data_IF_142698416610
#
_entry.id   IF_142698416610
#
_cell.length_a   1.000
_cell.length_b   1.000
_cell.length_c   1.000
_cell.angle_alpha   90.00
_cell.angle_beta   90.00
_cell.angle_gamma   90.00
#
_symmetry.space_group_name_H-M   'P 1'
#
loop_
_entity.id
_entity.type
_entity.pdbx_description
1 polymer ?
#
# COMPACT_ATOMS: atom_id res chain seq x y z
N UNK A 1 55.71 -1.75 -36.06
CA UNK A 1 56.35 -2.20 -37.62
C UNK A 1 55.21 -2.58 -38.29
N UNK A 2 54.83 -1.76 -39.74
CA UNK A 2 53.59 -0.93 -40.06
C UNK A 2 53.16 -1.46 -41.12
N UNK A 3 51.79 -0.67 -41.03
CA UNK A 3 51.47 -0.38 -42.59
C UNK A 3 49.82 0.30 -42.58
N UNK A 4 50.00 1.47 -42.86
CA UNK A 4 48.78 2.55 -42.78
C UNK A 4 48.30 1.65 -44.64
N UNK A 5 47.35 2.26 -44.99
CA UNK A 5 46.71 2.98 -46.21
C UNK A 5 45.37 3.91 -45.84
N UNK A 6 45.23 4.65 -46.71
CA UNK A 6 44.67 5.98 -46.78
C UNK A 6 43.83 5.79 -48.10
N UNK A 7 42.73 5.86 -48.00
CA UNK A 7 42.22 6.47 -49.55
C UNK A 7 41.00 7.33 -49.19
N UNK A 8 41.58 8.81 -49.92
CA UNK A 8 39.92 9.58 -49.75
C UNK A 8 39.68 9.78 -51.08
N UNK A 9 38.46 10.49 -51.28
CA UNK A 9 37.61 11.29 -52.52
C UNK A 9 36.41 10.78 -52.45
N UNK A 10 35.82 11.48 -52.38
CA UNK A 10 34.76 12.62 -53.84
C UNK A 10 33.34 12.69 -53.21
N UNK A 11 32.94 14.28 -53.20
CA UNK A 11 32.35 15.34 -53.04
C UNK A 11 31.62 15.50 -54.30
N UNK A 12 30.10 15.70 -54.21
CA UNK A 12 28.71 15.99 -55.48
C UNK A 12 28.06 16.74 -54.17
N UNK A 13 27.88 18.13 -54.20
CA UNK A 13 27.20 18.70 -54.97
C UNK A 13 26.09 18.84 -55.04
N UNK A 14 24.59 18.86 -55.34
CA UNK A 14 23.10 19.01 -55.74
C UNK A 14 22.61 19.77 -55.30
N UNK A 15 22.62 21.07 -55.15
CA UNK A 15 21.35 21.29 -54.96
C UNK A 15 20.28 22.02 -56.15
N UNK A 16 19.06 22.06 -55.78
CA UNK A 16 18.07 22.75 -56.45
C UNK A 16 16.72 22.92 -55.74
N UNK A 17 16.39 24.12 -56.02
CA UNK A 17 15.49 24.86 -54.95
C UNK A 17 14.14 25.08 -55.73
N UNK A 18 12.82 25.41 -55.13
CA UNK A 18 11.77 25.99 -55.88
C UNK A 18 10.46 25.35 -55.71
N UNK A 19 9.26 25.69 -55.49
CA UNK A 19 8.92 27.05 -55.67
C UNK A 19 7.36 26.91 -54.63
N UNK A 20 6.83 27.98 -53.94
CA UNK A 20 5.92 27.92 -53.17
C UNK A 20 4.43 27.92 -54.38
N UNK A 21 3.05 27.22 -53.66
CA UNK A 21 1.82 28.02 -54.27
C UNK A 21 1.11 27.51 -53.05
N UNK A 22 0.35 28.51 -52.59
CA UNK A 22 -0.34 28.65 -51.86
C UNK A 22 -1.74 28.04 -52.70
N UNK A 23 -2.55 27.37 -51.72
CA UNK A 23 -4.18 27.05 -52.13
C UNK A 23 -4.82 27.23 -50.70
N UNK A 24 -6.00 28.46 -50.67
CA UNK A 24 -6.82 28.39 -49.61
C UNK A 24 -7.92 27.35 -50.32
N UNK A 25 -8.92 26.23 -49.96
CA UNK A 25 -9.81 26.24 -50.08
C UNK A 25 -10.42 25.57 -48.64
N UNK A 26 -12.03 26.39 -48.32
CA UNK A 26 -12.74 25.96 -47.28
C UNK A 26 -13.57 25.28 -47.94
N UNK A 27 -13.68 23.93 -47.00
CA UNK A 27 -14.63 22.61 -47.03
C UNK A 27 -14.67 21.96 -45.76
N UNK A 28 -16.00 22.23 -45.26
CA UNK A 28 -16.18 21.41 -43.89
C UNK A 28 -15.99 20.29 -44.11
N UNK A 29 -15.71 19.48 -42.88
CA UNK A 29 -15.89 17.62 -43.03
C UNK A 29 -15.64 17.42 -41.43
N UNK A 30 -16.55 17.02 -40.52
CA UNK A 30 -16.44 16.57 -39.76
C UNK A 30 -15.84 15.51 -39.43
N UNK A 31 -14.62 15.25 -39.26
CA UNK A 31 -13.99 14.38 -38.50
C UNK A 31 -14.00 14.29 -37.27
N UNK A 32 -14.94 14.00 -36.50
CA UNK A 32 -14.89 13.30 -35.28
C UNK A 32 -13.50 12.53 -35.15
N UNK A 33 -12.64 13.38 -34.50
CA UNK A 33 -11.22 12.90 -34.36
C UNK A 33 -11.79 12.70 -32.22
N UNK A 34 -11.72 11.27 -31.91
CA UNK A 34 -11.55 11.06 -30.70
C UNK A 34 -10.47 11.48 -30.12
N UNK A 35 -11.06 12.57 -29.21
CA UNK A 35 -9.98 12.52 -28.20
C UNK A 35 -10.03 11.99 -27.53
N UNK A 36 -8.86 10.91 -27.25
CA UNK A 36 -8.71 9.73 -26.43
C UNK A 36 -8.56 11.41 -25.18
N UNK A 37 -9.14 11.25 -24.26
CA UNK A 37 -8.77 11.96 -22.98
C UNK A 37 -7.31 11.36 -22.62
N UNK A 38 -6.59 12.31 -22.48
CA UNK A 38 -5.23 12.32 -21.61
C UNK A 38 -5.39 11.88 -20.70
N UNK A 39 -5.61 10.52 -19.94
CA UNK A 39 -5.69 10.24 -18.51
C UNK A 39 -4.75 11.29 -17.74
N UNK A 40 -5.36 11.94 -16.73
CA UNK A 40 -4.89 13.07 -16.00
C UNK A 40 -3.10 12.32 -15.39
N UNK A 41 -1.77 12.83 -15.65
CA UNK A 41 -1.07 12.47 -15.63
C UNK A 41 -0.42 13.05 -13.92
N UNK A 42 -1.12 11.83 -13.42
CA UNK A 42 -0.17 11.91 -12.03
C UNK A 42 1.11 11.78 -11.44
N UNK A 43 1.88 12.16 -12.60
CA UNK A 43 3.43 11.76 -12.37
C UNK A 43 3.83 10.02 -11.37
N UNK A 44 3.21 9.17 -12.54
CA UNK A 44 2.86 7.85 -12.10
C UNK A 44 4.50 7.18 -12.21
N UNK A 45 4.63 6.14 -11.91
CA UNK A 45 6.32 5.70 -11.60
C UNK A 45 5.78 5.14 -13.26
N UNK A 46 4.87 4.35 -13.84
CA UNK A 46 4.63 3.88 -14.52
C UNK A 46 3.36 4.32 -15.07
N UNK A 47 3.39 4.46 -16.42
CA UNK A 47 2.08 5.55 -16.90
C UNK A 47 0.64 4.19 -16.90
N UNK A 48 -0.06 4.82 -16.68
CA UNK A 48 -1.37 4.51 -16.73
C UNK A 48 -1.12 3.26 -15.91
N UNK A 49 -0.64 2.93 -14.94
CA UNK A 49 -0.45 2.31 -13.76
C UNK A 49 0.14 2.58 -12.22
N UNK A 50 -1.18 2.24 -11.39
CA UNK A 50 -0.82 2.89 -10.35
C UNK A 50 -0.07 1.72 -9.16
N UNK A 51 1.06 2.04 -8.86
CA UNK A 51 1.79 1.04 -8.42
C UNK A 51 1.69 0.99 -6.73
N UNK A 52 1.83 0.01 -6.00
CA UNK A 52 1.23 0.00 -4.72
C UNK A 52 2.34 -0.42 -4.33
N UNK A 53 2.83 -0.13 -2.94
CA UNK A 53 3.81 -1.27 -2.06
C UNK A 53 3.42 -1.24 -0.81
N UNK A 54 3.47 -2.47 -0.34
CA UNK A 54 2.61 -3.52 0.60
C UNK A 54 3.44 -4.42 1.61
N UNK A 55 3.14 -4.45 2.00
CA UNK A 55 3.62 -5.67 3.26
C UNK A 55 2.92 -7.03 3.51
N UNK A 56 3.12 -8.29 2.87
CA UNK A 56 2.66 -9.10 2.38
C UNK A 56 3.47 -10.10 2.85
N UNK A 57 2.36 -11.10 3.82
CA UNK A 57 0.74 -10.78 4.64
C UNK A 57 0.66 -9.77 5.40
N UNK A 58 -0.44 -9.37 5.37
CA UNK A 58 -1.34 -8.78 6.51
C UNK A 58 -2.79 -8.95 6.55
N UNK A 59 -3.45 -10.30 6.59
CA UNK A 59 -4.81 -10.27 6.60
C UNK A 59 -5.43 -9.78 7.85
N UNK A 60 -6.85 -8.89 7.34
CA UNK A 60 -7.82 -9.26 6.13
C UNK A 60 -7.31 -8.42 4.81
N UNK A 61 -6.14 -7.43 5.52
CA UNK A 61 -5.80 -5.96 4.51
C UNK A 61 -5.44 -6.59 3.35
N UNK A 62 -4.17 -7.27 3.54
CA UNK A 62 -3.62 -7.80 2.25
C UNK A 62 -2.86 -9.19 2.50
N UNK A 63 -3.49 -10.19 1.50
CA UNK A 63 -2.84 -11.48 1.08
C UNK A 63 -2.77 -12.02 -0.34
N UNK A 64 -2.02 -13.18 -0.47
CA UNK A 64 -1.59 -13.91 -1.61
C UNK A 64 -3.44 -14.25 -2.01
N UNK A 65 -3.70 -14.12 -3.73
CA UNK A 65 -5.09 -14.20 -3.98
C UNK A 65 -5.46 -13.30 -4.74
N UNK A 66 -6.85 -13.45 -4.95
CA UNK A 66 -7.79 -12.82 -5.78
C UNK A 66 -7.28 -12.96 -7.83
N UNK A 67 -8.66 -12.34 -7.59
CA UNK A 67 -8.78 -12.30 -9.62
C UNK A 67 -8.64 -11.10 -10.02
N UNK A 68 -8.29 -10.27 -9.51
CA UNK A 68 -7.84 -8.42 -10.34
C UNK A 68 -6.08 -8.28 -11.07
N UNK A 69 -5.61 -9.81 -11.25
CA UNK A 69 -4.74 -9.83 -11.79
C UNK A 69 -3.27 -9.34 -11.45
N UNK A 70 -3.09 -8.80 -10.07
CA UNK A 70 -2.23 -8.94 -9.27
C UNK A 70 -1.68 -9.69 -8.01
N UNK A 71 -2.26 -10.90 -8.42
CA UNK A 71 -1.98 -11.98 -7.39
C UNK A 71 -2.00 -11.99 -5.68
N UNK A 72 -2.65 -10.47 -5.48
CA UNK A 72 -2.75 -10.52 -4.42
C UNK A 72 -4.54 -9.77 -3.65
N UNK A 73 -4.89 -9.71 -2.85
CA UNK A 73 -6.39 -9.19 -2.63
C UNK A 73 -6.64 -9.21 -1.32
N UNK A 74 -6.99 -8.44 -0.37
CA UNK A 74 -7.41 -8.25 0.98
C UNK A 74 -8.05 -6.83 0.50
N UNK A 75 -8.85 -6.41 1.47
CA UNK A 75 -9.74 -4.90 1.84
C UNK A 75 -8.55 -3.92 1.42
N UNK A 76 -7.04 -3.44 1.79
CA UNK A 76 -6.94 -2.78 0.60
C UNK A 76 -6.54 -2.78 -0.53
N UNK A 77 -6.40 -3.69 -1.02
CA UNK A 77 -5.92 -4.43 -2.26
C UNK A 77 -7.29 -3.99 -3.32
N UNK A 78 -8.37 -4.62 -2.94
CA UNK A 78 -9.50 -4.60 -3.31
C UNK A 78 -10.49 -3.26 -3.48
N UNK A 79 -9.85 -2.31 -2.70
CA UNK A 79 -10.37 -1.31 -2.28
C UNK A 79 -9.57 0.15 -3.13
N UNK A 80 -7.97 -0.28 -3.65
CA UNK A 80 -6.98 0.32 -4.36
C UNK A 80 -7.51 -0.45 -5.65
N UNK A 81 -7.98 -1.52 -6.26
CA UNK A 81 -8.62 -2.10 -7.36
C UNK A 81 -9.90 -0.79 -8.41
N UNK A 82 -10.33 -0.67 -7.00
CA UNK A 82 -11.92 -0.37 -7.10
C UNK A 82 -11.29 1.32 -7.44
N UNK A 83 -10.63 1.61 -6.62
CA UNK A 83 -10.02 3.43 -6.65
C UNK A 83 -9.02 3.31 -8.25
N UNK A 84 -8.53 2.48 -8.46
CA UNK A 84 -7.69 2.77 -9.75
C UNK A 84 -8.58 2.17 -11.01
N UNK A 85 -9.48 1.67 -10.99
CA UNK A 85 -10.22 1.58 -12.20
C UNK A 85 -11.25 3.10 -12.38
N UNK A 86 -11.72 3.13 -11.34
CA UNK A 86 -12.26 5.29 -11.36
C UNK A 86 -11.53 5.75 -12.07
N UNK A 87 -10.21 5.78 -11.60
CA UNK A 87 -9.25 6.98 -12.36
C UNK A 87 -8.42 6.56 -13.95
N UNK A 88 -9.40 5.06 -14.56
CA UNK A 88 -8.57 4.50 -15.62
C UNK A 88 -6.98 3.95 -15.75
N UNK A 89 -6.93 3.85 -14.61
CA UNK A 89 -5.73 3.07 -14.21
C UNK A 89 -5.51 1.47 -14.15
N UNK A 90 -4.49 1.11 -14.12
CA UNK A 90 -4.32 -0.59 -13.88
C UNK A 90 -3.78 -0.28 -12.22
N UNK A 91 -4.07 -1.52 -11.65
CA UNK A 91 -3.35 -1.60 -10.23
C UNK A 91 -1.95 -2.54 -10.36
N UNK A 92 -1.16 -2.35 -10.18
CA UNK A 92 -0.42 -3.22 -9.83
C UNK A 92 0.20 -3.04 -8.21
N UNK A 93 0.61 -4.16 -7.34
CA UNK A 93 1.28 -4.39 -6.04
C UNK A 93 2.63 -4.68 -6.26
N UNK A 94 3.30 -4.59 -5.20
CA UNK A 94 4.82 -5.07 -4.97
C UNK A 94 4.58 -5.55 -2.98
N UNK A 95 5.05 -6.38 -3.17
CA UNK A 95 5.54 -6.88 -1.46
C UNK A 95 7.20 -5.93 -1.10
N UNK A 96 6.74 -5.17 0.14
CA UNK A 96 7.75 -4.75 0.51
C UNK A 96 8.22 -4.68 2.03
N UNK A 97 8.80 -4.46 2.63
CA UNK A 97 8.67 -4.87 3.82
C UNK A 97 8.70 -3.61 4.82
N UNK A 98 7.42 -3.68 6.04
CA UNK A 98 6.88 -2.07 6.73
C UNK A 98 7.43 -1.18 6.89
N UNK A 99 8.46 -1.66 7.91
CA UNK A 99 9.70 -0.32 8.52
C UNK A 99 10.31 0.49 7.65
N UNK A 100 10.66 -0.37 6.12
CA UNK A 100 11.24 1.12 5.00
C UNK A 100 9.71 1.47 4.18
N UNK A 101 9.06 1.10 4.59
CA UNK A 101 7.47 1.48 3.67
C UNK A 101 7.13 2.65 4.58
N UNK A 102 6.95 2.34 6.10
CA UNK A 102 6.24 3.56 6.95
C UNK A 102 7.23 4.51 7.55
N UNK A 103 8.69 4.53 7.23
CA UNK A 103 9.19 5.68 7.40
C UNK A 103 9.60 6.20 6.28
N UNK A 104 8.95 6.44 5.04
CA UNK A 104 8.68 6.89 3.81
C UNK A 104 10.10 6.44 3.14
N UNK A 105 11.00 5.60 3.39
CA UNK A 105 12.96 5.30 2.57
C UNK A 105 11.57 4.76 0.86
N UNK A 106 10.93 3.56 1.44
CA UNK A 106 10.67 3.18 -0.11
C UNK A 106 9.78 4.05 -1.12
N UNK A 107 9.02 4.96 -0.68
CA UNK A 107 8.14 6.23 -1.64
C UNK A 107 9.05 6.98 -1.77
N UNK A 108 9.79 7.42 -0.90
CA UNK A 108 11.19 8.53 -1.32
C UNK A 108 12.33 8.00 -2.42
N UNK A 109 11.85 6.46 -2.79
CA UNK A 109 12.88 6.10 -3.83
C UNK A 109 12.26 6.09 -4.95
N UNK A 110 10.90 6.63 -4.88
CA UNK A 110 10.24 6.16 -6.03
C UNK A 110 10.37 4.76 -6.59
N UNK A 111 9.97 3.73 -5.73
CA UNK A 111 9.78 2.19 -6.09
C UNK A 111 8.03 2.54 -6.64
N UNK A 112 7.21 2.79 -5.71
CA UNK A 112 5.78 2.73 -6.03
C UNK A 112 5.42 4.53 -5.85
N UNK A 113 4.10 4.38 -6.19
CA UNK A 113 3.59 5.68 -6.50
C UNK A 113 2.71 6.13 -5.03
N UNK A 114 2.21 4.91 -4.08
CA UNK A 114 1.87 5.25 -2.79
C UNK A 114 1.83 3.77 -2.03
N UNK A 115 1.89 3.76 -0.88
CA UNK A 115 1.91 2.86 0.12
C UNK A 115 0.76 2.48 0.42
N UNK A 116 0.00 1.21 0.77
CA UNK A 116 -0.74 0.38 1.42
C UNK A 116 -0.71 -1.01 2.10
N UNK A 117 -0.97 -0.81 3.25
CA UNK A 117 -0.80 -2.08 4.36
C UNK A 117 -1.08 -1.59 5.55
N UNK A 118 -2.77 -0.99 5.86
CA UNK A 118 -3.17 -0.75 7.08
C UNK A 118 -2.50 -0.04 8.01
N UNK A 119 -1.67 0.84 7.19
CA UNK A 119 -1.03 2.03 7.56
C UNK A 119 -1.79 3.24 8.40
N UNK A 120 -1.60 3.29 10.03
CA UNK A 120 -1.97 3.98 10.84
C UNK A 120 -1.23 5.49 10.14
N UNK A 121 -2.30 6.53 10.45
CA UNK A 121 -2.04 8.04 10.21
C UNK A 121 -1.48 8.22 11.18
N UNK A 122 -0.32 8.67 11.75
CA UNK A 122 1.03 9.18 13.08
C UNK A 122 1.28 10.86 12.79
N UNK A 123 1.57 11.40 13.83
CA UNK A 123 2.62 12.43 13.55
C UNK A 123 3.94 12.18 12.91
N UNK A 124 4.43 11.49 13.48
CA UNK A 124 5.71 10.76 12.92
C UNK A 124 5.79 10.16 11.75
N UNK A 125 4.94 9.31 11.40
CA UNK A 125 4.89 9.12 10.02
C UNK A 125 4.81 10.17 8.71
N UNK A 126 3.59 11.22 9.62
CA UNK A 126 3.28 12.68 8.83
C UNK A 126 4.43 13.69 8.16
N UNK A 127 5.61 13.05 8.95
CA UNK A 127 6.95 13.67 9.10
C UNK A 127 7.74 13.80 7.91
N UNK A 128 7.31 12.56 7.44
CA UNK A 128 8.56 11.62 5.71
C UNK A 128 7.32 11.44 5.24
N UNK A 129 5.77 11.35 5.38
CA UNK A 129 4.73 11.03 4.66
C UNK A 129 3.71 11.76 4.66
N UNK A 130 3.16 11.73 3.16
CA UNK A 130 1.87 12.68 3.01
C UNK A 130 0.56 11.12 3.31
N UNK A 131 -0.46 11.52 3.52
CA UNK A 131 -1.60 10.41 3.39
C UNK A 131 -2.81 10.81 2.56
N UNK A 132 -3.52 9.71 2.42
CA UNK A 132 -5.03 10.25 1.80
C UNK A 132 -5.82 10.51 3.03
N UNK A 133 -7.19 10.92 2.82
CA UNK A 133 -8.25 10.82 3.66
C UNK A 133 -8.23 9.27 4.72
N UNK A 134 -8.89 9.21 6.25
CA UNK A 134 -8.72 8.20 6.24
C UNK A 134 -10.21 7.00 5.86
N UNK A 135 -9.09 5.97 5.73
CA UNK A 135 -10.00 4.99 5.29
C UNK A 135 -10.50 3.52 6.30
N UNK A 136 -9.77 3.38 7.09
CA UNK A 136 -10.39 2.33 8.24
C UNK A 136 -10.39 2.94 9.70
N UNK A 137 -10.83 2.59 10.44
CA UNK A 137 -10.83 2.96 11.82
C UNK A 137 -10.56 1.77 12.24
N UNK A 138 -9.30 1.42 13.32
CA UNK A 138 -8.37 0.46 13.91
C UNK A 138 -8.29 0.53 15.84
N UNK A 139 -8.45 -0.48 15.67
CA UNK A 139 -8.09 -1.21 17.21
C UNK A 139 -6.56 -1.24 17.58
N UNK A 140 -5.94 -1.81 18.75
CA UNK A 140 -4.49 -2.45 19.03
C UNK A 140 -5.43 -3.50 19.97
N UNK A 141 -4.71 -4.87 19.88
CA UNK A 141 -5.04 -6.23 20.79
C UNK A 141 -4.21 -7.01 21.32
N UNK A 142 -4.65 -7.84 21.97
CA UNK A 142 -3.70 -8.73 23.01
C UNK A 142 -4.19 -10.05 22.29
N UNK A 143 -3.57 -10.85 21.50
CA UNK A 143 -3.52 -12.39 20.91
C UNK A 143 -2.73 -13.33 21.95
N UNK A 144 -3.56 -14.54 22.86
CA UNK A 144 -2.63 -15.21 23.39
C UNK A 144 -3.04 -16.42 23.24
N UNK A 145 -2.69 -17.77 23.83
CA UNK A 145 -3.12 -18.95 23.60
C UNK A 145 -4.09 -19.19 24.60
N UNK A 146 -4.96 -20.18 24.35
CA UNK A 146 -6.42 -19.78 25.31
C UNK A 146 -6.05 -20.86 26.83
N UNK A 147 -4.93 -21.37 26.52
CA UNK A 147 -4.10 -22.15 27.60
C UNK A 147 -2.87 -20.97 28.75
N UNK A 148 -2.73 -20.65 28.03
CA UNK A 148 -1.61 -19.61 28.97
C UNK A 148 -2.11 -19.02 30.38
N UNK A 149 -2.98 -18.77 30.75
CA UNK A 149 -3.46 -17.91 31.82
C UNK A 149 -2.83 -16.31 32.01
N UNK A 150 -2.62 -15.81 30.56
CA UNK A 150 -2.71 -14.06 30.42
C UNK A 150 -4.31 -14.05 29.93
N UNK A 151 -4.65 -12.91 31.29
CA UNK A 151 -5.87 -12.26 30.85
C UNK A 151 -5.98 -10.63 30.35
N UNK A 152 -4.71 -10.23 30.71
CA UNK A 152 -4.63 -8.73 30.33
C UNK A 152 -3.32 -8.55 29.54
N UNK A 153 -2.91 -7.00 29.73
CA UNK A 153 -1.37 -6.25 29.02
C UNK A 153 -0.67 -6.76 30.85
N UNK A 154 -1.17 -6.67 32.15
CA UNK A 154 -0.77 -6.20 32.81
C UNK A 154 -0.02 -8.01 33.52
N UNK A 155 -0.54 -8.73 32.70
CA UNK A 155 -0.09 -10.60 33.05
C UNK A 155 1.25 -10.72 32.25
N UNK A 156 1.92 -9.35 31.34
CA UNK A 156 2.85 -9.66 30.47
C UNK A 156 4.37 -10.11 31.46
N UNK A 157 4.57 -9.21 32.20
CA UNK A 157 6.06 -9.17 33.10
C UNK A 157 6.34 -10.55 33.11
N UNK A 158 7.95 -10.62 32.20
CA UNK A 158 8.64 -11.18 32.21
C UNK A 158 8.20 -12.66 30.76
N UNK A 159 7.08 -12.45 29.68
CA UNK A 159 6.65 -12.64 28.97
C UNK A 159 7.43 -12.02 27.59
N UNK A 160 7.55 -13.25 26.59
CA UNK A 160 8.27 -12.82 25.38
C UNK A 160 6.71 -12.34 24.53
N UNK A 161 6.37 -11.15 24.01
CA UNK A 161 5.62 -10.32 23.40
C UNK A 161 6.14 -10.04 21.95
N UNK A 162 5.64 -11.00 20.88
CA UNK A 162 5.90 -10.69 19.81
C UNK A 162 5.26 -8.99 19.20
N UNK A 163 6.02 -8.38 18.65
CA UNK A 163 5.39 -7.15 18.00
C UNK A 163 6.11 -7.28 16.30
N UNK A 164 5.34 -6.70 15.59
CA UNK A 164 6.17 -6.41 14.56
C UNK A 164 6.61 -4.62 14.63
N UNK A 165 8.00 -4.90 13.64
CA UNK A 165 9.17 -3.67 13.79
C UNK A 165 8.24 -2.58 12.92
N UNK A 166 8.38 -1.24 13.91
CA UNK A 166 7.73 -0.29 13.09
C UNK A 166 6.83 0.17 12.86
N UNK A 167 5.33 -0.78 14.06
CA UNK A 167 4.29 -0.59 14.08
C UNK A 167 3.91 0.51 15.23
N UNK A 168 2.74 0.83 15.58
CA UNK A 168 1.89 1.22 16.58
C UNK A 168 1.62 0.19 17.53
N UNK A 169 1.46 -0.75 16.98
CA UNK A 169 1.12 -1.74 17.96
C UNK A 169 2.92 -2.45 19.12
N UNK A 170 3.68 -2.40 18.26
CA UNK A 170 4.84 -2.11 18.81
C UNK A 170 5.34 -1.04 19.77
N UNK A 171 4.75 0.26 18.97
CA UNK A 171 4.78 1.47 20.10
C UNK A 171 3.96 1.08 21.37
N UNK A 172 2.93 0.99 21.11
CA UNK A 172 2.07 0.63 22.39
C UNK A 172 2.33 -0.52 23.40
N UNK A 173 3.10 -1.73 22.64
CA UNK A 173 3.47 -2.75 23.58
C UNK A 173 4.90 -1.93 24.44
N UNK A 174 5.64 -1.48 24.14
CA UNK A 174 7.24 -0.63 24.36
C UNK A 174 6.14 0.21 25.55
N UNK A 175 5.74 1.20 25.28
CA UNK A 175 4.89 1.81 26.66
C UNK A 175 3.61 1.13 27.58
N UNK A 176 2.91 0.30 27.32
CA UNK A 176 2.04 -0.25 28.04
C UNK A 176 2.44 -1.58 28.60
N UNK A 177 2.92 -2.46 28.22
CA UNK A 177 3.47 -3.91 28.41
C UNK A 177 4.50 -3.90 29.79
N UNK A 178 4.53 -3.06 30.69
CA UNK A 178 5.32 -2.85 31.84
C UNK A 178 6.10 -4.72 31.87
N UNK A 179 7.43 -4.78 31.80
CA UNK A 179 8.64 -5.44 32.14
C UNK A 179 7.87 -6.78 31.08
N UNK A 180 7.43 -6.44 29.84
CA UNK A 180 7.56 -7.56 28.99
C UNK A 180 9.22 -7.51 28.56
N UNK A 181 9.09 -8.46 27.59
CA UNK A 181 10.36 -8.98 26.54
C UNK A 181 9.46 -8.98 25.27
N UNK A 182 9.97 -7.29 24.32
CA UNK A 182 9.40 -7.57 23.16
C UNK A 182 10.26 -8.08 22.13
N UNK A 183 9.83 -9.09 21.49
CA UNK A 183 10.20 -9.41 20.24
C UNK A 183 9.66 -8.79 18.97
N UNK A 184 10.59 -8.77 18.36
CA UNK A 184 10.32 -7.87 17.04
C UNK A 184 10.63 -8.62 15.91
N UNK A 185 9.83 -8.71 14.94
CA UNK A 185 9.40 -9.50 13.36
C UNK A 185 9.24 -8.11 12.55
N UNK A 186 10.04 -8.78 11.04
CA UNK A 186 9.98 -7.91 10.22
C UNK A 186 8.60 -7.75 9.50
N UNK A 187 7.73 -9.06 9.62
CA UNK A 187 6.22 -9.05 9.54
C UNK A 187 5.51 -9.69 9.84
N UNK A 188 3.76 -9.78 10.05
CA UNK A 188 2.84 -10.99 10.55
C UNK A 188 3.38 -12.46 9.63
N UNK A 189 3.88 -12.72 8.65
CA UNK A 189 4.63 -13.94 8.30
C UNK A 189 5.59 -14.54 8.60
N UNK A 190 6.31 -13.48 9.97
CA UNK A 190 6.96 -14.72 10.30
C UNK A 190 6.43 -14.52 11.72
N UNK A 191 5.86 -13.45 12.82
CA UNK A 191 5.17 -12.73 13.54
C UNK A 191 4.34 -14.24 14.61
N UNK A 192 3.72 -14.37 13.32
CA UNK A 192 2.31 -15.36 13.59
C UNK A 192 2.99 -17.20 13.76
N UNK A 193 3.75 -17.75 12.88
CA UNK A 193 4.52 -18.43 13.01
C UNK A 193 5.67 -19.20 14.34
N UNK A 194 6.07 -17.56 14.71
CA UNK A 194 6.91 -17.80 15.70
C UNK A 194 5.48 -17.90 17.05
N UNK A 195 4.48 -17.15 17.29
CA UNK A 195 3.34 -17.74 18.15
C UNK A 195 2.92 -19.22 18.01
N UNK A 196 2.99 -19.43 16.94
CA UNK A 196 2.57 -20.84 16.53
C UNK A 196 3.40 -22.65 17.60
N UNK A 197 5.10 -21.47 17.04
CA UNK A 197 5.63 -22.32 17.82
C UNK A 197 5.97 -22.23 19.18
N UNK A 198 5.32 -21.56 19.91
CA UNK A 198 6.03 -21.50 21.22
C UNK A 198 6.99 -20.49 21.12
N UNK A 199 7.47 -19.39 20.53
CA UNK A 199 8.66 -18.72 20.62
C UNK A 199 8.14 -17.42 21.34
N UNK A 200 6.93 -16.74 21.87
CA UNK A 200 6.43 -16.13 22.06
C UNK A 200 4.93 -16.33 22.71
N UNK A 201 4.94 -16.05 23.78
CA UNK A 201 3.79 -15.94 25.05
C UNK A 201 2.47 -15.21 24.33
N UNK A 202 2.63 -14.03 23.47
CA UNK A 202 1.64 -13.54 23.50
C UNK A 202 1.87 -12.26 22.15
N UNK A 203 1.39 -12.13 21.06
CA UNK A 203 0.99 -10.80 20.38
C UNK A 203 0.63 -9.62 20.40
N UNK A 204 0.77 -8.52 20.12
CA UNK A 204 -0.08 -6.85 20.45
C UNK A 204 0.31 -6.81 18.71
N UNK A 205 -0.77 -6.51 18.50
CA UNK A 205 -1.41 -6.09 16.99
C UNK A 205 -2.39 -5.62 16.40
N UNK A 206 -2.96 -5.20 15.27
CA UNK A 206 -3.98 -4.53 15.14
C UNK A 206 -5.33 -5.94 15.45
N UNK A 207 -6.25 -5.11 15.92
CA UNK A 207 -7.30 -5.85 16.05
C UNK A 207 -7.95 -7.15 14.67
N UNK A 208 -8.26 -6.79 13.99
CA UNK A 208 -8.99 -7.05 12.71
C UNK A 208 -7.83 -8.50 12.14
N UNK A 209 -6.11 -8.31 12.46
CA UNK A 209 -5.46 -9.00 11.86
C UNK A 209 -5.23 -10.45 13.34
N UNK A 210 -5.26 -9.99 14.60
CA UNK A 210 -5.17 -10.82 15.24
C UNK A 210 -6.52 -11.60 15.31
N UNK A 211 -7.80 -11.29 15.20
CA UNK A 211 -9.21 -11.61 14.48
C UNK A 211 -8.89 -12.59 13.81
N UNK A 212 -8.33 -12.50 12.38
CA UNK A 212 -7.84 -13.51 11.72
C UNK A 212 -6.90 -14.75 12.41
N UNK A 213 -6.22 -14.69 12.81
CA UNK A 213 -5.67 -15.41 13.55
C UNK A 213 -6.22 -16.09 14.60
N UNK A 214 -7.22 -15.65 15.30
CA UNK A 214 -8.18 -16.44 15.97
C UNK A 214 -9.23 -17.39 15.65
N UNK A 215 -9.46 -16.75 14.60
CA UNK A 215 -10.75 -17.53 13.51
C UNK A 215 -9.90 -18.62 12.87
N UNK A 216 -8.59 -18.59 13.07
CA UNK A 216 -7.92 -19.65 12.24
C UNK A 216 -7.42 -20.79 12.39
N UNK A 217 -7.54 -20.46 14.01
CA UNK A 217 -7.06 -21.62 15.28
C UNK A 217 -7.62 -21.00 16.31
N UNK A 218 -8.47 -21.80 16.64
CA UNK A 218 -9.41 -21.94 18.28
C UNK A 218 -7.87 -22.23 19.58
N UNK A 219 -6.97 -22.73 19.09
CA UNK A 219 -5.86 -22.67 20.09
C UNK A 219 -5.55 -21.07 20.58
N UNK A 220 -6.39 -20.05 19.95
CA UNK A 220 -5.84 -18.54 20.08
C UNK A 220 -6.66 -18.10 20.44
N UNK A 221 -6.87 -16.58 21.13
CA UNK A 221 -8.16 -16.07 21.14
C UNK A 221 -7.39 -14.32 21.53
N UNK A 222 -7.77 -13.19 21.24
CA UNK A 222 -7.83 -12.09 21.74
C UNK A 222 -8.42 -11.77 23.31
N UNK A 223 -7.69 -11.64 23.92
CA UNK A 223 -7.78 -11.05 25.50
C UNK A 223 -7.99 -10.00 26.02
N UNK A 224 -7.80 -9.54 25.44
CA UNK A 224 -7.94 -7.47 25.42
C UNK A 224 -7.72 -6.55 24.04
N UNK A 225 -8.39 -5.77 24.03
CA UNK A 225 -8.56 -4.63 23.05
C UNK A 225 -8.20 -3.44 23.57
N UNK A 226 -7.89 -2.44 22.71
CA UNK A 226 -7.31 -1.46 23.22
C UNK A 226 -7.72 -0.26 21.98
N UNK A 227 -8.45 1.00 22.46
CA UNK A 227 -9.03 1.98 21.74
C UNK A 227 -7.72 2.77 21.84
N UNK A 228 -7.13 3.03 20.65
CA UNK A 228 -6.04 3.76 20.63
C UNK A 228 -6.45 4.84 19.25
N UNK A 229 -7.75 4.81 19.25
CA UNK A 229 -8.35 5.99 18.13
C UNK A 229 -7.20 6.31 16.54
N UNK A 230 -6.87 4.92 16.22
CA UNK A 230 -6.28 4.69 15.07
C UNK A 230 -7.25 4.68 13.44
N UNK A 231 -6.47 5.18 13.03
CA UNK A 231 -7.15 5.42 11.14
C UNK A 231 -5.70 4.87 10.61
N UNK A 232 -6.49 4.49 9.56
CA UNK A 232 -5.76 4.03 8.25
C UNK A 232 -5.68 4.73 6.93
N UNK A 233 -4.26 4.88 6.38
CA UNK A 233 -4.32 6.10 5.34
C UNK A 233 -3.79 5.68 4.21
N UNK A 234 -3.82 5.95 2.89
CA UNK A 234 -2.76 5.50 1.66
C UNK A 234 -1.53 6.26 1.95
N UNK A 235 -0.10 5.51 2.08
CA UNK A 235 0.86 6.81 2.00
C UNK A 235 1.36 7.01 1.01
N UNK A 236 1.92 8.37 0.87
CA UNK A 236 2.63 8.98 -0.31
C UNK A 236 4.44 9.73 0.02
N UNK A 237 4.68 9.93 -0.94
CA UNK A 237 6.02 10.30 -0.47
C UNK A 237 5.61 11.83 -0.66
N UNK A 238 6.40 12.64 0.80
CA UNK A 238 5.88 13.52 1.25
C UNK A 238 6.67 14.95 0.45
N UNK A 239 5.57 15.36 0.46
CA UNK A 239 5.32 16.70 -0.25
C UNK A 239 5.55 16.84 -1.76
N UNK A 240 5.05 15.14 -2.17
CA UNK A 240 4.91 14.41 -4.01
C UNK A 240 3.06 14.15 -4.17
N UNK A 241 3.49 13.85 -5.02
CA UNK A 241 1.93 13.29 -5.54
C UNK A 241 0.68 14.33 -5.06
N UNK A 242 0.20 15.33 -4.97
CA UNK A 242 -0.19 16.05 -4.43
C UNK A 242 -2.03 15.75 -5.06
N UNK A 243 -1.34 15.58 -6.85
CA UNK A 243 -2.52 15.06 -7.57
C UNK A 243 -3.35 14.09 -7.74
N UNK A 244 -2.07 12.77 -7.38
CA UNK A 244 -2.60 11.57 -7.48
C UNK A 244 -3.46 10.95 -6.07
N UNK A 245 -3.14 12.56 -4.84
CA UNK A 245 -3.62 11.87 -3.55
C UNK A 245 -4.88 12.87 -3.51
N UNK A 246 -5.13 13.87 -4.22
CA UNK A 246 -6.41 14.55 -4.45
C UNK A 246 -7.28 13.74 -5.16
N UNK A 247 -7.06 12.65 -6.16
CA UNK A 247 -7.71 12.14 -7.11
C UNK A 247 -8.20 10.85 -6.63
N UNK A 248 -7.54 9.97 -5.78
CA UNK A 248 -7.63 8.92 -4.43
C UNK A 248 -8.63 9.31 -3.43
N UNK A 249 -8.65 10.54 -3.09
CA UNK A 249 -9.67 10.77 -1.79
C UNK A 249 -10.79 11.11 -2.68
N UNK A 250 -10.54 11.79 -3.78
CA UNK A 250 -12.08 12.04 -4.85
C UNK A 250 -12.66 10.67 -5.10
N UNK A 251 -11.79 9.35 -5.74
CA UNK A 251 -12.43 8.46 -5.37
C UNK A 251 -12.69 7.26 -4.24
N UNK A 252 -12.37 7.34 -3.50
CA UNK A 252 -12.60 7.17 -2.54
C UNK A 252 -13.93 7.43 -1.48
N UNK A 253 -14.46 8.54 -1.72
CA UNK A 253 -15.67 9.52 -1.14
C UNK A 253 -16.64 9.08 -1.97
N UNK A 254 -16.22 9.06 -3.66
CA UNK A 254 -17.10 8.29 -4.28
C UNK A 254 -18.09 7.18 -4.35
N UNK A 255 -16.69 6.15 -3.88
CA UNK A 255 -17.12 4.82 -3.47
C UNK A 255 -18.02 4.82 -2.10
N UNK A 256 -17.67 5.70 -1.20
CA UNK A 256 -18.35 5.70 -0.36
C UNK A 256 -19.63 6.09 -0.36
N UNK A 257 -19.76 7.14 -1.11
CA UNK A 257 -21.60 8.04 -1.80
C UNK A 257 -22.42 6.71 -2.54
N UNK A 258 -21.52 5.99 -3.43
CA UNK A 258 -22.21 4.55 -4.22
C UNK A 258 -22.85 3.67 -3.44
N UNK A 259 -21.62 3.25 -1.89
CA UNK A 259 -21.87 2.01 -1.43
C UNK A 259 -21.09 0.67 -1.59
N UNK A 260 -20.56 1.27 -2.65
CA UNK A 260 -19.35 0.27 -3.02
C UNK A 260 -18.91 -0.12 -2.42
N UNK A 261 -17.74 1.01 -1.25
CA UNK A 261 -16.94 1.36 -0.34
C UNK A 261 -17.82 -0.41 1.27
N UNK A 262 -18.90 0.51 1.11
CA UNK A 262 -19.46 -0.74 2.32
C UNK A 262 -19.40 -1.98 1.32
N UNK A 263 -19.85 -2.31 0.17
CA UNK A 263 -19.32 -4.01 -0.33
C UNK A 263 -18.71 -4.43 -0.41
N UNK A 264 -17.32 -3.37 -0.45
CA UNK A 264 -15.62 -4.00 -0.52
C UNK A 264 -15.80 -4.58 1.16
N UNK A 265 -16.11 -3.55 2.20
CA UNK A 265 -15.87 -3.53 3.47
C UNK A 265 -16.72 -4.62 4.09
N UNK A 266 -17.62 -5.35 3.71
CA UNK A 266 -18.76 -6.14 4.09
C UNK A 266 -17.94 -8.07 3.88
N UNK A 267 -17.40 -7.65 2.95
CA UNK A 267 -16.30 -8.81 2.06
C UNK A 267 -15.15 -9.21 3.41
N UNK A 268 -14.87 -8.26 3.92
CA UNK A 268 -13.53 -8.96 5.09
C UNK A 268 -13.88 -8.53 6.55
N UNK A 269 -15.08 -8.03 6.79
CA UNK A 269 -15.14 -7.71 8.12
C UNK A 269 -16.40 -7.49 8.87
N UNK A 270 -17.76 -8.18 8.15
CA UNK A 270 -18.79 -8.72 8.31
C UNK A 270 -18.76 -10.04 8.67
N UNK A 271 -19.32 -10.71 10.16
CA UNK A 271 -19.18 -12.04 10.08
C UNK A 271 -20.44 -12.67 9.99
N UNK A 272 -20.33 -13.72 8.94
CA UNK A 272 -21.24 -14.39 8.34
C UNK A 272 -21.93 -15.54 9.68
#
# INVERSE_FOLDING_TARGET
>A
MPRRRNLTFGIALAATAMLALSGCASGGGDAGGGETAAGDDYGLTEAGTLTVCSDIPYAPFEFEGGDNGTGYTGFDIDLLDAIAKSLDLKLSVQDVGFDALQSGTTLAAGTCDIGASAMTITEEREANLDFSDPYYDSLQSLLVRTDSGIKSIDDLSGRNVGVQQGTTGETYASENAEGAELVQYPSDGELWPAMQAGQIDAILQDQPVNLEHEKADSAYKIVEEYNTDEQYGFAFAKGEKDELREAINGALQELRDSGDYQTIYDNYFTAE
#
